data_IF_497221058961
#
_entry.id   IF_497221058961
#
_cell.length_a   1.000
_cell.length_b   1.000
_cell.length_c   1.000
_cell.angle_alpha   90.00
_cell.angle_beta   90.00
_cell.angle_gamma   90.00
#
_symmetry.space_group_name_H-M   'P 1'
#
loop_
_entity.id
_entity.type
_entity.pdbx_description
1 polymer ?
#
# COMPACT_ATOMS: atom_id res chain seq x y z
N UNK A 1 17.71 12.13 64.76
CA UNK A 1 17.70 10.97 65.34
C UNK A 1 18.99 10.48 65.23
N UNK A 2 19.29 9.72 64.32
CA UNK A 2 20.80 9.21 64.24
C UNK A 2 21.69 10.12 64.06
N UNK A 3 21.80 11.28 63.72
CA UNK A 3 23.15 12.62 63.60
C UNK A 3 23.23 12.99 64.74
N UNK A 4 22.32 13.20 65.70
CA UNK A 4 22.32 13.80 67.02
C UNK A 4 22.90 12.73 67.92
N UNK A 5 22.56 11.44 67.81
CA UNK A 5 23.29 10.57 68.67
C UNK A 5 25.03 10.15 68.10
N UNK A 6 25.22 10.20 67.09
CA UNK A 6 26.30 10.38 66.37
C UNK A 6 27.14 11.91 67.61
N UNK A 7 26.35 12.98 67.20
CA UNK A 7 27.24 14.09 67.89
C UNK A 7 27.45 13.72 69.47
N UNK A 8 26.51 13.82 69.79
CA UNK A 8 27.12 13.11 71.26
C UNK A 8 28.00 12.16 71.54
N UNK A 9 27.76 11.16 70.79
CA UNK A 9 29.13 9.98 70.77
C UNK A 9 30.44 10.79 70.85
N UNK A 10 29.93 11.42 69.71
CA UNK A 10 31.79 12.31 69.49
C UNK A 10 32.34 13.56 70.16
N UNK A 11 31.45 13.77 70.96
CA UNK A 11 31.94 14.64 72.11
C UNK A 11 32.08 14.39 73.28
N UNK A 12 31.25 13.01 73.33
CA UNK A 12 31.75 12.03 74.99
C UNK A 12 32.44 11.60 74.32
N UNK A 13 33.17 10.57 73.32
CA UNK A 13 35.05 10.58 73.01
C UNK A 13 36.21 11.17 73.19
N UNK A 14 35.65 12.58 72.28
CA UNK A 14 37.09 13.76 72.63
C UNK A 14 37.03 13.94 74.12
N UNK A 15 36.14 14.35 75.06
CA UNK A 15 36.32 14.27 76.64
C UNK A 15 37.13 13.59 77.09
N UNK A 16 36.77 12.09 76.70
CA UNK A 16 37.04 10.74 77.49
C UNK A 16 39.07 10.90 76.58
N UNK A 17 39.25 10.92 75.47
CA UNK A 17 40.40 11.07 75.21
C UNK A 17 41.16 12.31 75.44
N UNK A 18 40.67 13.43 75.90
CA UNK A 18 40.97 14.52 76.46
C UNK A 18 41.06 14.81 77.75
N UNK A 19 40.74 13.69 78.51
CA UNK A 19 40.76 13.27 80.08
C UNK A 19 42.18 12.75 80.21
N UNK A 20 42.16 11.55 79.38
CA UNK A 20 43.67 10.43 78.64
C UNK A 20 44.98 10.73 78.72
N UNK A 21 44.60 12.09 78.12
CA UNK A 21 45.65 12.95 77.63
C UNK A 21 46.17 13.40 78.91
N UNK A 22 45.47 13.86 79.76
CA UNK A 22 46.05 14.96 80.87
C UNK A 22 46.84 14.08 82.16
N UNK A 23 46.87 13.19 81.93
CA UNK A 23 47.44 11.65 82.57
C UNK A 23 48.75 11.29 82.33
N UNK A 24 49.01 11.67 81.28
CA UNK A 24 50.59 11.42 80.29
C UNK A 24 51.91 12.19 79.58
N UNK A 25 52.74 12.20 80.85
CA UNK A 25 53.96 13.14 80.57
C UNK A 25 54.91 12.50 79.39
N UNK A 26 54.32 11.74 78.85
CA UNK A 26 55.30 10.95 78.05
C UNK A 26 55.49 12.43 75.96
N UNK A 27 56.50 12.02 75.74
CA UNK A 27 57.11 13.04 74.61
C UNK A 27 57.74 12.20 73.91
N UNK A 28 57.96 12.76 72.54
CA UNK A 28 58.10 12.22 71.74
C UNK A 28 59.49 12.83 70.81
N UNK A 29 60.60 12.54 70.84
CA UNK A 29 61.69 12.82 70.56
C UNK A 29 61.84 12.38 68.58
N UNK A 30 61.89 13.04 67.75
CA UNK A 30 61.93 13.31 66.57
C UNK A 30 63.56 13.88 65.88
N UNK A 31 64.55 13.28 65.51
CA UNK A 31 65.63 13.48 65.74
C UNK A 31 66.15 13.19 64.13
N UNK A 32 66.18 14.42 63.35
CA UNK A 32 66.75 14.15 61.87
C UNK A 32 67.63 15.42 61.68
N UNK A 33 68.80 14.76 62.03
CA UNK A 33 70.20 15.44 62.02
C UNK A 33 70.19 16.99 60.77
N UNK A 34 70.92 18.03 61.30
CA UNK A 34 71.09 18.45 62.66
C UNK A 34 69.89 19.03 63.96
N UNK A 35 68.59 18.57 63.14
CA UNK A 35 67.56 19.21 64.38
C UNK A 35 67.15 18.38 65.31
N UNK A 36 67.10 18.49 66.33
CA UNK A 36 65.99 17.60 67.52
C UNK A 36 65.06 18.42 67.66
N UNK A 37 63.64 17.42 67.49
CA UNK A 37 62.29 18.86 68.21
C UNK A 37 61.64 17.30 68.87
N UNK A 38 61.48 18.01 70.42
CA UNK A 38 60.79 17.72 71.43
C UNK A 38 59.65 17.88 71.46
N UNK A 39 58.69 17.08 71.18
CA UNK A 39 57.28 17.30 71.17
C UNK A 39 56.36 16.36 71.98
N UNK A 40 55.13 17.35 73.06
CA UNK A 40 54.52 16.01 73.75
C UNK A 40 54.05 15.17 73.11
N UNK A 41 53.74 13.46 73.75
CA UNK A 41 52.56 12.77 73.07
C UNK A 41 51.27 13.55 72.40
N UNK A 42 50.37 13.97 73.33
CA UNK A 42 49.56 14.41 73.11
C UNK A 42 49.19 15.07 72.43
N UNK A 43 50.26 16.04 71.33
CA UNK A 43 50.78 16.62 70.58
C UNK A 43 50.98 16.09 69.27
N UNK A 44 51.32 14.86 69.69
CA UNK A 44 51.97 13.58 68.09
C UNK A 44 50.71 13.14 68.09
N UNK A 45 49.73 12.66 69.42
CA UNK A 45 48.80 12.07 68.58
C UNK A 45 47.78 12.61 68.19
N UNK A 46 47.36 14.11 68.44
CA UNK A 46 46.64 15.10 67.53
C UNK A 46 47.09 15.12 66.83
N UNK A 47 48.58 15.50 66.02
CA UNK A 47 48.83 15.74 64.96
C UNK A 47 48.58 14.51 64.11
N UNK A 48 48.82 13.32 64.41
CA UNK A 48 48.30 11.68 63.87
C UNK A 48 46.98 11.80 63.56
N UNK A 49 46.15 12.07 64.53
CA UNK A 49 44.61 11.81 63.71
C UNK A 49 44.37 13.02 62.68
N UNK A 50 45.06 14.22 63.37
CA UNK A 50 44.90 15.64 61.94
C UNK A 50 45.19 14.98 60.43
N UNK A 51 46.44 14.27 60.52
CA UNK A 51 47.14 13.82 59.20
C UNK A 51 46.27 13.12 58.15
N UNK A 52 45.76 11.82 59.57
CA UNK A 52 44.96 10.66 59.06
C UNK A 52 43.54 11.27 58.39
N UNK A 53 42.81 12.19 59.48
CA UNK A 53 41.77 12.90 58.84
C UNK A 53 41.76 13.72 57.39
N UNK A 54 42.62 14.62 58.02
CA UNK A 54 42.79 15.42 56.17
C UNK A 54 43.33 14.24 55.40
N UNK A 55 44.06 13.51 55.25
CA UNK A 55 44.30 12.60 54.35
C UNK A 55 43.18 11.87 53.84
N UNK A 56 42.30 11.59 54.78
CA UNK A 56 41.28 10.48 54.54
C UNK A 56 39.85 11.38 53.56
N UNK A 57 40.00 13.20 54.31
CA UNK A 57 39.22 13.87 53.44
C UNK A 57 39.79 14.02 51.92
N UNK A 58 40.99 14.18 52.08
CA UNK A 58 41.57 14.16 50.78
C UNK A 58 41.48 13.36 49.25
N UNK A 59 41.70 11.73 50.30
CA UNK A 59 41.25 10.68 49.22
C UNK A 59 39.71 11.01 48.90
N UNK A 60 38.61 11.20 50.01
CA UNK A 60 37.36 11.43 49.80
C UNK A 60 36.71 12.48 48.48
N UNK A 61 37.58 13.74 48.68
CA UNK A 61 37.14 14.55 47.57
C UNK A 61 37.96 14.03 46.03
N UNK A 62 39.21 13.88 46.12
CA UNK A 62 39.98 13.32 45.19
C UNK A 62 39.14 11.79 44.22
N UNK A 63 38.68 10.78 45.12
CA UNK A 63 37.68 10.12 44.09
C UNK A 63 36.22 10.58 44.07
N UNK A 64 35.81 11.69 44.34
CA UNK A 64 34.52 12.46 44.11
C UNK A 64 34.70 13.29 42.66
N UNK A 65 36.25 14.17 42.65
CA UNK A 65 36.76 14.50 41.58
C UNK A 65 36.76 13.82 40.75
N UNK A 66 37.56 12.85 40.57
CA UNK A 66 37.43 11.55 39.92
C UNK A 66 35.80 10.86 38.92
N UNK A 67 35.48 10.89 39.71
CA UNK A 67 34.08 9.72 39.48
C UNK A 67 32.82 10.89 38.93
N UNK A 68 33.28 12.19 39.52
CA UNK A 68 32.04 13.49 38.77
C UNK A 68 31.65 13.48 37.53
N UNK A 69 32.95 13.52 36.77
CA UNK A 69 32.88 14.17 35.21
C UNK A 69 32.26 12.76 34.12
N UNK A 70 32.16 11.74 34.60
CA UNK A 70 31.29 10.61 34.43
C UNK A 70 29.92 10.33 34.61
N UNK A 71 29.54 10.62 35.98
CA UNK A 71 28.21 11.46 35.88
C UNK A 71 27.35 12.07 35.29
N UNK A 72 28.53 13.69 34.89
CA UNK A 72 27.64 14.67 34.70
C UNK A 72 27.68 14.28 32.69
N UNK A 73 28.54 13.77 32.39
CA UNK A 73 28.42 13.24 31.14
C UNK A 73 27.51 12.06 30.50
N UNK A 74 27.41 11.18 31.49
CA UNK A 74 25.73 10.58 31.84
C UNK A 74 24.97 10.84 31.60
N UNK A 75 24.38 12.00 32.59
CA UNK A 75 23.28 13.22 32.53
C UNK A 75 23.02 14.03 31.54
N UNK A 76 24.32 14.57 31.00
CA UNK A 76 24.15 15.40 29.65
C UNK A 76 23.74 14.59 28.64
N UNK A 77 24.33 13.37 28.21
CA UNK A 77 23.90 12.33 27.36
C UNK A 77 22.67 11.99 27.29
N UNK A 78 21.79 11.65 28.62
CA UNK A 78 20.70 11.30 28.88
C UNK A 78 19.38 12.72 28.16
N UNK A 79 19.93 13.77 29.02
CA UNK A 79 18.92 14.75 28.63
C UNK A 79 19.21 15.04 26.79
N UNK A 80 20.55 15.24 26.70
CA UNK A 80 20.44 15.32 24.94
C UNK A 80 19.70 14.33 24.05
N UNK A 81 19.53 12.93 24.66
CA UNK A 81 18.81 12.07 24.31
C UNK A 81 16.82 12.43 23.90
N UNK A 82 16.84 12.59 25.41
CA UNK A 82 15.24 13.40 25.56
C UNK A 82 15.07 14.46 24.75
N UNK A 83 15.58 15.84 24.87
CA UNK A 83 15.43 16.68 24.32
C UNK A 83 15.91 16.12 22.09
N UNK A 84 16.38 15.15 22.13
CA UNK A 84 16.17 14.59 20.24
C UNK A 84 14.70 14.01 20.10
N UNK A 85 14.47 13.30 21.46
CA UNK A 85 13.31 12.65 21.42
C UNK A 85 12.35 13.76 21.01
N UNK A 86 11.74 14.51 22.14
CA UNK A 86 11.23 15.68 22.18
C UNK A 86 11.59 16.34 20.66
N UNK A 87 12.55 16.89 20.05
CA UNK A 87 12.12 17.42 19.03
C UNK A 87 11.73 16.56 17.67
N UNK A 88 11.87 14.75 17.72
CA UNK A 88 11.95 14.44 16.65
C UNK A 88 9.94 14.69 17.17
N UNK A 89 9.46 14.13 18.28
CA UNK A 89 8.14 13.99 18.38
C UNK A 89 7.42 15.47 17.50
N UNK A 90 7.93 16.50 18.14
CA UNK A 90 7.69 17.74 17.34
C UNK A 90 7.80 17.93 15.92
N UNK A 91 8.65 17.21 15.25
CA UNK A 91 8.67 17.03 13.97
C UNK A 91 8.01 16.57 13.05
N UNK A 92 7.21 15.60 13.51
CA UNK A 92 5.76 14.76 13.44
C UNK A 92 4.56 15.14 13.56
N UNK A 93 4.43 16.14 14.59
CA UNK A 93 3.54 16.85 15.23
C UNK A 93 3.45 17.65 13.65
N UNK A 94 4.18 18.79 13.55
CA UNK A 94 4.55 19.62 12.35
C UNK A 94 4.22 18.97 10.97
N UNK A 95 5.00 17.80 10.64
CA UNK A 95 4.36 17.18 9.28
C UNK A 95 3.16 16.79 9.18
N UNK A 96 2.44 16.46 10.24
CA UNK A 96 0.71 15.66 10.09
C UNK A 96 0.01 17.23 9.84
N UNK A 97 0.38 18.36 10.39
CA UNK A 97 -0.29 19.44 10.50
C UNK A 97 0.18 20.56 9.33
N UNK A 98 0.73 19.75 8.54
CA UNK A 98 1.18 20.37 6.87
C UNK A 98 2.31 21.53 7.55
N UNK A 99 2.82 21.90 8.19
CA UNK A 99 3.88 22.68 8.86
C UNK A 99 5.22 22.63 8.21
N UNK A 100 5.52 22.17 7.22
CA UNK A 100 6.77 21.56 6.36
C UNK A 100 8.02 21.81 6.99
N UNK A 101 8.21 23.66 6.24
CA UNK A 101 9.49 23.44 7.01
C UNK A 101 10.01 23.78 8.73
N UNK A 102 8.71 23.97 9.28
CA UNK A 102 9.04 23.68 10.75
C UNK A 102 8.90 22.41 11.44
N UNK A 103 8.42 21.34 10.46
CA UNK A 103 9.13 20.24 10.62
C UNK A 103 10.44 19.62 10.30
N UNK A 104 10.32 20.09 8.87
CA UNK A 104 12.43 20.19 8.79
C UNK A 104 13.18 20.73 9.74
N UNK A 105 13.01 21.83 10.01
CA UNK A 105 13.83 22.58 11.23
C UNK A 105 13.82 21.67 12.73
N UNK A 106 12.70 20.90 13.36
CA UNK A 106 12.61 20.26 14.52
C UNK A 106 13.30 18.99 13.89
N UNK A 107 13.31 18.50 12.96
CA UNK A 107 13.85 17.09 12.45
C UNK A 107 15.48 17.43 12.18
N UNK A 108 15.98 18.18 11.73
CA UNK A 108 17.78 18.65 11.92
C UNK A 108 17.99 18.85 13.19
N UNK A 109 17.21 19.56 13.95
CA UNK A 109 17.59 19.84 15.49
C UNK A 109 17.36 18.36 16.35
N UNK A 110 16.65 17.23 15.66
CA UNK A 110 16.76 16.01 16.59
C UNK A 110 17.59 15.40 15.75
N UNK A 111 17.86 14.80 14.70
CA UNK A 111 19.29 14.67 14.18
C UNK A 111 20.50 15.17 14.72
N UNK A 112 20.77 16.88 14.83
CA UNK A 112 22.28 17.04 15.40
C UNK A 112 21.90 16.40 17.42
N UNK A 113 20.77 16.69 17.67
CA UNK A 113 20.73 15.81 19.14
C UNK A 113 21.33 14.80 19.56
N UNK A 114 20.94 13.87 18.32
CA UNK A 114 21.18 12.33 18.76
C UNK A 114 22.33 11.77 18.14
N UNK A 115 23.38 12.51 17.61
CA UNK A 115 24.49 11.72 16.71
C UNK A 115 23.98 11.02 15.65
N UNK A 116 23.63 11.97 14.69
CA UNK A 116 22.79 11.37 12.99
C UNK A 116 22.23 9.94 13.33
N UNK A 117 21.11 10.44 14.05
CA UNK A 117 19.52 9.42 13.99
C UNK A 117 19.17 9.47 12.52
N UNK A 118 19.21 8.22 12.11
CA UNK A 118 19.02 7.93 10.51
C UNK A 118 17.37 8.32 10.77
N UNK A 119 16.23 8.11 11.67
CA UNK A 119 14.31 8.50 11.53
C UNK A 119 14.70 9.87 11.47
N UNK A 120 15.31 10.72 12.17
CA UNK A 120 15.34 12.09 12.06
C UNK A 120 15.63 12.54 10.95
N UNK A 121 16.78 11.80 10.22
CA UNK A 121 16.82 11.83 8.63
C UNK A 121 15.80 11.47 7.67
N UNK A 122 15.38 10.52 7.80
CA UNK A 122 13.98 10.38 6.97
C UNK A 122 13.02 11.08 7.44
N UNK A 123 12.82 11.68 8.50
CA UNK A 123 11.78 12.74 8.78
C UNK A 123 11.98 13.87 8.02
N UNK A 124 13.23 14.62 8.46
CA UNK A 124 13.85 15.96 7.28
C UNK A 124 13.68 15.56 5.92
N UNK A 125 13.73 14.58 5.55
CA UNK A 125 13.59 14.28 3.42
C UNK A 125 12.26 14.21 3.73
N UNK A 126 11.18 13.35 4.60
CA UNK A 126 9.90 13.50 3.99
C UNK A 126 9.19 15.20 4.01
N UNK A 127 9.55 16.21 5.18
CA UNK A 127 9.80 17.47 5.18
C UNK A 127 10.21 17.97 4.09
N UNK A 128 11.01 17.41 3.45
CA UNK A 128 12.05 18.45 2.53
C UNK A 128 11.29 17.89 1.21
N UNK A 129 10.85 16.95 0.68
CA UNK A 129 9.68 16.79 -0.18
C UNK A 129 8.62 17.10 -0.15
N UNK A 130 7.93 17.20 0.91
CA UNK A 130 6.62 18.03 1.43
C UNK A 130 6.72 19.48 0.48
N UNK A 131 7.92 19.93 1.04
CA UNK A 131 8.46 21.39 0.44
C UNK A 131 8.45 21.75 -0.88
N UNK A 132 8.80 20.58 -1.58
CA UNK A 132 8.96 20.40 -2.81
C UNK A 132 10.79 20.62 -3.42
N UNK A 133 11.57 20.63 -2.06
CA UNK A 133 13.23 20.54 -1.61
C UNK A 133 13.62 19.77 -2.28
N UNK A 134 13.87 19.10 -3.74
CA UNK A 134 14.49 17.88 -4.04
C UNK A 134 16.24 17.67 -3.48
N UNK A 135 16.67 18.52 -3.78
CA UNK A 135 17.80 18.82 -3.05
C UNK A 135 18.21 18.34 -1.85
N UNK A 136 17.50 19.20 -0.86
CA UNK A 136 17.68 18.50 0.54
C UNK A 136 16.80 17.48 1.01
N UNK A 137 16.10 17.04 -0.03
CA UNK A 137 15.24 15.71 0.38
C UNK A 137 16.91 14.27 -0.04
N UNK A 138 17.40 14.95 -1.10
CA UNK A 138 18.17 13.70 -1.50
C UNK A 138 19.31 13.57 -0.68
N UNK A 139 19.42 14.99 -0.21
CA UNK A 139 20.66 14.99 0.96
C UNK A 139 20.36 13.96 2.24
N UNK A 140 19.14 14.45 2.89
CA UNK A 140 18.61 13.75 4.23
C UNK A 140 18.39 12.59 3.78
N UNK A 141 17.69 11.56 2.55
CA UNK A 141 17.87 10.62 2.15
C UNK A 141 19.34 9.90 1.94
N UNK A 142 20.46 10.58 1.73
CA UNK A 142 22.11 10.00 2.02
C UNK A 142 22.23 9.74 3.37
N UNK A 143 22.12 11.00 4.22
CA UNK A 143 22.24 10.84 5.88
C UNK A 143 21.34 9.96 6.34
N UNK A 144 20.60 9.49 5.87
CA UNK A 144 19.65 8.14 6.43
C UNK A 144 20.21 6.65 5.91
N UNK A 145 21.08 6.67 4.98
CA UNK A 145 21.49 5.53 4.24
C UNK A 145 22.17 5.12 5.22
N UNK A 146 23.05 5.69 6.29
CA UNK A 146 24.40 5.12 7.02
C UNK A 146 23.86 4.03 8.24
N UNK A 147 22.38 4.20 7.94
CA UNK A 147 21.49 3.40 8.92
C UNK A 147 21.08 1.93 8.68
N UNK A 148 21.79 0.70 8.46
CA UNK A 148 21.17 -0.43 7.34
C UNK A 148 19.77 -0.98 7.76
N UNK A 149 19.38 -0.72 9.27
CA UNK A 149 18.39 -0.87 9.94
C UNK A 149 17.07 -0.18 9.65
N UNK A 150 17.27 0.91 9.02
CA UNK A 150 16.41 1.85 8.29
C UNK A 150 16.65 1.50 6.80
N UNK A 151 17.16 0.50 6.25
CA UNK A 151 16.77 0.36 4.40
C UNK A 151 15.53 0.37 4.22
N UNK A 152 14.35 -0.42 5.01
CA UNK A 152 13.52 -1.09 4.28
C UNK A 152 12.26 0.35 4.33
N UNK A 153 12.42 0.93 5.67
CA UNK A 153 12.04 2.46 5.91
C UNK A 153 12.56 3.59 4.58
N UNK A 154 13.67 3.49 4.75
CA UNK A 154 13.98 4.11 3.49
C UNK A 154 13.60 4.21 2.07
N UNK A 155 13.48 2.91 1.52
CA UNK A 155 12.94 2.25 0.04
C UNK A 155 11.55 2.42 0.73
N UNK A 156 10.61 2.33 1.45
CA UNK A 156 9.44 2.22 1.03
C UNK A 156 9.18 3.91 1.26
N UNK A 157 9.78 4.79 1.73
CA UNK A 157 9.93 6.87 1.34
C UNK A 157 10.27 7.03 0.22
N UNK A 158 11.39 6.67 -0.51
CA UNK A 158 12.00 6.51 -2.14
C UNK A 158 10.52 6.18 -2.84
N UNK A 159 9.93 4.92 -2.49
CA UNK A 159 9.20 4.55 -3.41
C UNK A 159 7.32 5.20 -3.22
N UNK A 160 7.77 5.78 -2.20
CA UNK A 160 5.98 6.65 -2.13
C UNK A 160 6.38 7.97 -2.42
N UNK A 161 7.49 8.67 -2.53
CA UNK A 161 7.70 9.70 -3.77
C UNK A 161 7.44 9.66 -4.61
N UNK A 162 8.15 8.77 -5.45
CA UNK A 162 8.36 8.10 -6.59
C UNK A 162 6.94 8.24 -6.82
N UNK A 163 5.83 7.47 -6.57
CA UNK A 163 4.71 7.20 -6.96
C UNK A 163 4.26 8.53 -6.72
N UNK A 164 4.02 9.60 -5.66
CA UNK A 164 3.52 10.90 -5.82
C UNK A 164 4.03 11.84 -6.73
N UNK A 165 5.54 11.04 -7.24
CA UNK A 165 5.98 12.43 -8.16
C UNK A 165 5.54 11.73 -9.65
N UNK A 166 4.46 10.77 -9.68
CA UNK A 166 4.48 9.79 -11.14
C UNK A 166 4.71 9.06 -11.63
N UNK A 167 6.83 8.92 -11.10
CA UNK A 167 7.53 8.00 -11.23
C UNK A 167 7.75 6.62 -11.21
N UNK A 168 6.77 6.03 -11.60
CA UNK A 168 5.92 4.62 -11.60
C UNK A 168 7.39 3.40 -12.02
N UNK A 169 7.95 3.81 -12.71
CA UNK A 169 9.18 2.65 -13.07
C UNK A 169 10.20 2.52 -11.69
N UNK A 170 10.73 4.43 -11.40
CA UNK A 170 11.41 4.13 -9.93
C UNK A 170 10.75 3.60 -8.92
N UNK A 171 9.72 3.60 -8.55
CA UNK A 171 8.47 3.49 -7.99
C UNK A 171 8.61 1.43 -7.61
N UNK A 172 8.58 0.99 -9.04
CA UNK A 172 8.30 -0.41 -9.19
C UNK A 172 9.67 -1.00 -8.33
N UNK A 173 10.77 -0.66 -8.93
CA UNK A 173 12.54 -0.61 -8.69
C UNK A 173 12.34 -0.63 -7.15
N UNK A 174 12.26 0.44 -6.67
CA UNK A 174 12.44 0.22 -4.65
C UNK A 174 11.48 -0.75 -4.43
N UNK A 175 10.20 -0.61 -4.59
CA UNK A 175 9.65 -1.67 -4.47
C UNK A 175 10.21 -3.06 -4.35
N UNK A 176 10.97 -3.79 -5.40
CA UNK A 176 11.50 -4.66 -5.69
C UNK A 176 12.80 -5.14 -5.15
N UNK A 177 13.33 -3.91 -4.43
CA UNK A 177 14.09 -3.96 -3.46
C UNK A 177 14.24 -4.50 -2.17
N UNK A 178 12.92 -3.91 -2.01
CA UNK A 178 12.54 -4.60 -0.92
C UNK A 178 12.63 -6.40 -1.03
N UNK A 179 13.41 -6.91 0.00
CA UNK A 179 13.76 -8.19 0.36
C UNK A 179 12.87 -8.85 1.19
N UNK A 180 12.19 -10.07 0.40
CA UNK A 180 10.82 -10.72 1.56
C UNK A 180 9.88 -11.03 0.60
N UNK A 181 9.72 -12.47 -0.13
CA UNK A 181 8.45 -12.49 -1.08
C UNK A 181 7.24 -12.47 -0.27
N UNK A 182 7.17 -13.17 1.30
CA UNK A 182 6.08 -13.98 1.72
C UNK A 182 5.18 -13.60 2.37
N UNK A 183 5.65 -12.34 3.34
CA UNK A 183 4.60 -11.66 4.32
C UNK A 183 5.40 -10.04 3.92
N UNK A 184 4.97 -9.30 2.49
CA UNK A 184 4.74 -8.23 2.73
C UNK A 184 3.52 -7.41 2.95
N UNK A 185 4.39 -6.28 4.08
CA UNK A 185 3.16 -5.33 4.62
C UNK A 185 2.38 -5.04 3.71
N UNK A 186 1.46 -4.27 4.21
CA UNK A 186 0.24 -4.00 3.58
C UNK A 186 0.45 -2.33 2.78
N UNK A 187 1.11 -2.10 3.25
CA UNK A 187 1.68 -0.50 2.92
C UNK A 187 2.20 -1.11 1.64
N UNK A 188 3.05 -1.43 1.82
CA UNK A 188 4.18 -1.89 0.63
C UNK A 188 2.91 -2.36 -0.49
N UNK A 189 2.17 -3.62 -0.23
CA UNK A 189 1.52 -3.63 -1.02
C UNK A 189 0.18 -2.91 -1.67
N UNK A 190 -0.65 -2.07 -1.07
CA UNK A 190 -0.79 -1.02 -1.40
C UNK A 190 -0.20 -0.04 -2.65
N UNK A 191 1.17 0.45 -2.16
CA UNK A 191 1.74 1.01 -2.97
C UNK A 191 2.11 0.21 -4.63
N UNK A 192 2.56 -1.24 -4.43
CA UNK A 192 2.38 -1.83 -5.50
C UNK A 192 1.64 -2.28 -6.33
N UNK A 193 0.30 -2.29 -5.60
CA UNK A 193 -0.66 -2.20 -6.28
C UNK A 193 -0.98 -0.88 -7.37
N UNK A 194 -0.76 0.11 -6.70
CA UNK A 194 -0.57 1.64 -7.24
C UNK A 194 0.03 1.78 -8.75
N UNK A 195 1.30 0.87 -8.39
CA UNK A 195 2.19 1.27 -9.12
C UNK A 195 1.87 0.34 -10.77
N UNK A 196 1.54 -0.87 -10.11
CA UNK A 196 1.52 -2.12 -11.20
C UNK A 196 -0.01 -1.79 -11.92
N UNK A 197 -0.68 -0.84 -11.19
CA UNK A 197 -2.19 -0.14 -11.92
C UNK A 197 -1.62 1.33 -13.16
N UNK A 198 -0.41 1.78 -12.52
CA UNK A 198 0.18 2.57 -13.53
C UNK A 198 0.61 2.07 -14.49
N UNK A 199 1.11 1.14 -14.37
CA UNK A 199 2.30 0.64 -15.81
C UNK A 199 2.10 -0.16 -15.90
N UNK A 200 0.02 -0.48 -16.28
CA UNK A 200 -0.35 -1.52 -16.62
C UNK A 200 -0.27 -2.97 -16.78
N UNK A 201 0.21 -3.32 -15.50
CA UNK A 201 0.80 -4.68 -15.36
C UNK A 201 -0.15 -5.62 -14.27
N UNK A 202 -1.25 -5.75 -15.80
CA UNK A 202 -2.04 -6.78 -15.07
C UNK A 202 -2.39 -7.86 -14.52
N UNK A 203 -1.25 -8.78 -14.85
CA UNK A 203 -1.10 -9.93 -14.31
C UNK A 203 -0.37 -9.73 -12.50
N UNK A 204 0.39 -8.37 -12.40
CA UNK A 204 1.12 -8.31 -10.95
C UNK A 204 -0.46 -7.70 -10.10
N UNK A 205 -0.63 -6.77 -11.00
CA UNK A 205 -2.33 -6.15 -10.01
C UNK A 205 -3.19 -7.05 -9.41
N UNK A 206 -3.47 -8.43 -10.35
CA UNK A 206 -4.32 -9.45 -10.26
C UNK A 206 -3.91 -10.05 -8.87
N UNK A 207 -2.21 -10.50 -9.14
CA UNK A 207 -1.61 -11.31 -7.75
C UNK A 207 -1.62 -10.32 -6.45
N UNK A 208 -1.52 -9.06 -6.40
CA UNK A 208 -1.44 -8.17 -5.31
C UNK A 208 -2.78 -8.13 -5.06
N UNK A 209 -3.77 -7.83 -5.81
CA UNK A 209 -5.11 -7.59 -5.29
C UNK A 209 -5.45 -9.02 -4.69
N UNK A 210 -5.35 -10.20 -4.60
CA UNK A 210 -5.66 -11.16 -4.00
C UNK A 210 -5.13 -11.48 -2.71
N UNK A 211 -3.83 -11.35 -2.78
CA UNK A 211 -3.16 -10.66 -1.31
C UNK A 211 -3.81 -9.68 -0.74
N UNK A 212 -3.59 -9.19 -0.87
CA UNK A 212 -4.59 -7.78 -0.31
C UNK A 212 -5.78 -8.18 0.18
N UNK A 213 -6.60 -8.57 -0.64
CA UNK A 213 -7.37 -9.56 0.01
C UNK A 213 -7.60 -10.37 1.10
N UNK A 214 -6.55 -11.30 0.89
CA UNK A 214 -6.36 -12.42 1.42
C UNK A 214 -5.51 -11.61 3.69
N UNK A 215 -5.13 -10.59 2.97
CA UNK A 215 -4.59 -9.80 4.15
C UNK A 215 -5.49 -8.95 4.76
N UNK A 216 -7.15 -9.10 4.31
CA UNK A 216 -8.44 -8.16 4.76
C UNK A 216 -8.25 -6.35 4.65
N UNK A 217 -6.98 -6.31 3.78
CA UNK A 217 -6.72 -4.94 3.49
C UNK A 217 -7.65 -3.96 2.41
N UNK A 218 -8.32 -5.33 1.10
CA UNK A 218 -9.19 -4.87 0.13
C UNK A 218 -10.41 -5.78 1.01
N UNK A 219 -11.73 -5.39 0.68
CA UNK A 219 -13.01 -5.74 0.96
C UNK A 219 -13.47 -6.39 -0.86
N UNK A 220 -14.15 -7.91 -0.86
CA UNK A 220 -14.60 -7.93 -1.85
C UNK A 220 -15.11 -7.40 -2.75
N UNK A 221 -15.95 -5.75 -2.48
CA UNK A 221 -16.75 -5.64 -2.91
C UNK A 221 -15.29 -4.04 -3.65
N UNK A 222 -14.36 -4.43 -3.20
CA UNK A 222 -13.16 -3.38 -3.48
C UNK A 222 -12.51 -3.96 -4.27
N UNK A 223 -12.18 -5.37 -3.82
CA UNK A 223 -11.49 -5.79 -4.92
C UNK A 223 -11.90 -6.15 -6.29
N UNK A 224 -12.87 -6.88 -6.51
CA UNK A 224 -13.62 -7.32 -7.86
C UNK A 224 -13.99 -6.40 -8.94
N UNK A 225 -14.33 -5.03 -9.00
CA UNK A 225 -14.32 -4.06 -10.19
C UNK A 225 -12.47 -3.84 -10.87
N UNK A 226 -11.22 -4.20 -9.62
CA UNK A 226 -10.08 -3.85 -9.72
C UNK A 226 -9.75 -5.31 -10.90
N UNK A 227 -9.96 -6.42 -10.17
CA UNK A 227 -9.71 -7.82 -10.46
C UNK A 227 -10.20 -8.03 -11.85
N UNK A 228 -11.77 -7.51 -12.04
CA UNK A 228 -12.57 -7.68 -13.56
C UNK A 228 -11.16 -6.70 -14.87
N UNK A 229 -10.77 -5.78 -14.35
CA UNK A 229 -10.62 -4.38 -15.03
C UNK A 229 -9.52 -4.87 -15.70
N UNK A 230 -8.03 -5.69 -14.38
CA UNK A 230 -7.17 -6.33 -15.09
C UNK A 230 -6.96 -7.46 -15.95
N UNK A 231 -8.04 -8.03 -15.79
CA UNK A 231 -8.27 -9.86 -16.37
C UNK A 231 -8.64 -9.18 -17.78
N UNK A 232 -9.88 -8.02 -17.91
CA UNK A 232 -10.14 -7.56 -19.09
C UNK A 232 -9.28 -6.85 -19.83
N UNK A 233 -8.05 -6.39 -19.46
CA UNK A 233 -6.94 -5.86 -20.35
C UNK A 233 -6.09 -7.18 -20.54
N UNK A 234 -5.67 -8.05 -19.78
CA UNK A 234 -4.68 -8.97 -19.78
C UNK A 234 -5.69 -9.89 -21.32
N UNK A 235 -6.60 -10.08 -21.05
CA UNK A 235 -7.44 -10.45 -22.51
C UNK A 235 -7.44 -9.84 -23.34
N UNK A 236 -7.49 -8.86 -23.56
CA UNK A 236 -6.79 -7.64 -25.03
C UNK A 236 -5.48 -7.99 -25.11
N UNK A 237 -4.47 -7.83 -24.08
CA UNK A 237 -3.02 -8.05 -24.59
C UNK A 237 -3.05 -9.08 -25.52
N UNK A 238 -3.97 -10.14 -25.26
CA UNK A 238 -3.76 -11.46 -25.76
C UNK A 238 -4.75 -12.01 -27.09
N UNK A 239 -5.22 -10.65 -27.48
CA UNK A 239 -6.05 -10.60 -28.83
C UNK A 239 -5.64 -11.11 -29.99
N UNK A 240 -6.09 -12.12 -30.68
CA UNK A 240 -5.74 -12.55 -32.01
C UNK A 240 -4.31 -13.97 -31.61
N UNK A 241 -4.43 -14.23 -29.91
CA UNK A 241 -3.48 -15.29 -30.02
C UNK A 241 -4.18 -15.81 -29.28
N UNK A 242 -5.04 -17.03 -30.20
CA UNK A 242 -6.39 -18.11 -29.64
C UNK A 242 -5.47 -19.23 -28.62
N UNK A 243 -4.35 -19.27 -28.40
CA UNK A 243 -3.31 -20.40 -27.70
C UNK A 243 -3.77 -19.72 -26.17
N UNK A 244 -2.77 -18.20 -26.41
CA UNK A 244 -2.66 -17.87 -25.16
C UNK A 244 -3.68 -17.21 -24.17
N UNK A 245 -4.41 -16.45 -25.17
CA UNK A 245 -5.93 -16.61 -24.15
C UNK A 245 -6.46 -16.94 -23.75
N UNK A 246 -6.80 -18.84 -24.22
CA UNK A 246 -7.82 -19.69 -24.17
C UNK A 246 -6.62 -20.17 -22.58
N UNK A 247 -5.60 -20.33 -23.00
CA UNK A 247 -4.67 -20.76 -21.16
C UNK A 247 -5.10 -19.65 -20.47
N UNK A 248 -5.02 -18.40 -20.46
CA UNK A 248 -4.93 -17.34 -19.53
C UNK A 248 -6.40 -17.14 -18.94
N UNK A 249 -7.34 -17.45 -20.11
CA UNK A 249 -8.87 -17.75 -18.90
C UNK A 249 -8.43 -19.20 -18.44
N UNK A 250 -8.27 -19.75 -18.73
CA UNK A 250 -8.07 -21.41 -17.76
C UNK A 250 -7.55 -21.07 -16.45
N UNK A 251 -6.60 -20.58 -16.48
CA UNK A 251 -5.79 -19.63 -15.11
C UNK A 251 -6.59 -18.88 -14.01
N UNK A 252 -7.68 -18.22 -14.61
CA UNK A 252 -8.61 -17.25 -14.01
C UNK A 252 -9.35 -18.23 -12.91
N UNK A 253 -9.21 -18.21 -11.62
CA UNK A 253 -9.93 -19.21 -10.56
C UNK A 253 -11.68 -19.00 -11.19
N UNK A 254 -12.11 -19.99 -10.17
CA UNK A 254 -13.85 -20.19 -11.31
C UNK A 254 -14.51 -18.91 -10.22
N UNK A 255 -14.28 -18.60 -8.91
CA UNK A 255 -14.93 -17.75 -8.50
C UNK A 255 -15.23 -16.46 -9.11
N UNK A 256 -13.85 -16.17 -9.67
CA UNK A 256 -13.61 -15.13 -10.62
C UNK A 256 -14.62 -14.91 -12.10
N UNK A 257 -14.31 -16.73 -12.28
CA UNK A 257 -14.96 -16.68 -13.57
C UNK A 257 -16.44 -16.90 -13.65
N UNK A 258 -17.04 -16.97 -12.41
CA UNK A 258 -18.55 -16.67 -12.27
C UNK A 258 -18.90 -15.42 -12.15
N UNK A 259 -17.74 -14.15 -12.69
CA UNK A 259 -18.66 -12.52 -12.29
C UNK A 259 -18.89 -12.53 -13.51
N UNK A 260 -20.61 -12.37 -13.54
CA UNK A 260 -21.18 -12.36 -14.52
C UNK A 260 -20.81 -11.03 -15.65
N UNK A 261 -20.35 -9.72 -15.03
CA UNK A 261 -19.94 -8.87 -15.37
C UNK A 261 -18.45 -8.67 -16.43
N UNK A 262 -17.93 -9.49 -15.76
CA UNK A 262 -16.31 -10.05 -16.60
C UNK A 262 -16.74 -10.75 -17.66
N UNK A 263 -17.69 -11.86 -17.28
CA UNK A 263 -18.24 -12.58 -18.90
C UNK A 263 -18.71 -11.96 -19.65
N UNK A 264 -19.56 -10.73 -19.79
CA UNK A 264 -20.39 -10.06 -20.67
C UNK A 264 -19.28 -9.27 -21.35
N UNK A 265 -17.88 -9.21 -20.62
CA UNK A 265 -16.59 -8.56 -21.88
C UNK A 265 -15.96 -9.24 -22.44
N UNK A 266 -16.02 -10.25 -21.68
CA UNK A 266 -15.07 -11.61 -21.98
C UNK A 266 -15.05 -12.31 -23.49
N UNK A 267 -16.74 -12.36 -23.37
CA UNK A 267 -17.10 -14.05 -23.83
C UNK A 267 -16.87 -13.16 -25.44
N UNK A 268 -17.34 -11.86 -26.05
CA UNK A 268 -16.97 -11.76 -27.35
C UNK A 268 -15.56 -11.52 -27.42
N UNK A 269 -14.76 -11.52 -26.79
CA UNK A 269 -13.15 -11.29 -26.90
C UNK A 269 -12.52 -12.89 -27.42
N UNK A 270 -12.94 -13.81 -26.02
CA UNK A 270 -12.71 -15.22 -26.12
C UNK A 270 -13.35 -16.00 -27.47
N UNK A 271 -14.86 -15.48 -28.14
CA UNK A 271 -15.40 -16.00 -29.18
C UNK A 271 -14.55 -15.89 -30.14
N UNK A 272 -14.36 -14.37 -30.63
CA UNK A 272 -13.18 -14.09 -31.67
C UNK A 272 -12.26 -14.86 -31.83
N UNK A 273 -11.81 -15.63 -30.75
CA UNK A 273 -10.23 -16.46 -30.68
C UNK A 273 -10.63 -17.38 -30.51
N UNK A 274 -12.19 -18.20 -31.18
CA UNK A 274 -12.14 -19.33 -31.54
C UNK A 274 -12.44 -19.73 -29.89
N UNK A 275 -12.49 -19.76 -28.69
CA UNK A 275 -12.77 -20.35 -27.81
C UNK A 275 -14.59 -20.37 -27.57
N UNK A 276 -15.35 -20.35 -28.29
CA UNK A 276 -16.56 -20.41 -28.58
C UNK A 276 -17.36 -21.48 -27.55
N UNK A 277 -16.88 -22.73 -27.76
CA UNK A 277 -17.66 -23.87 -27.26
C UNK A 277 -17.38 -23.40 -25.54
N UNK A 278 -15.96 -22.94 -24.96
CA UNK A 278 -15.95 -22.71 -23.62
C UNK A 278 -16.63 -21.66 -23.30
N UNK A 279 -17.23 -20.74 -23.53
CA UNK A 279 -17.71 -19.27 -23.71
C UNK A 279 -19.80 -20.18 -23.54
N UNK A 280 -19.87 -21.00 -24.30
CA UNK A 280 -20.95 -21.77 -24.31
C UNK A 280 -21.26 -22.04 -23.08
N UNK A 281 -20.44 -23.18 -22.31
CA UNK A 281 -20.78 -24.19 -21.56
C UNK A 281 -20.89 -23.04 -19.83
N UNK A 282 -19.88 -22.27 -20.43
CA UNK A 282 -20.38 -21.37 -19.16
C UNK A 282 -21.58 -20.36 -18.92
N UNK A 283 -21.86 -19.88 -20.55
CA UNK A 283 -23.29 -18.96 -20.44
C UNK A 283 -24.65 -20.04 -20.01
N UNK A 284 -24.23 -21.20 -20.42
CA UNK A 284 -25.10 -21.94 -19.92
C UNK A 284 -25.08 -22.72 -18.47
N UNK A 285 -24.59 -22.35 -18.02
CA UNK A 285 -24.30 -22.58 -16.46
C UNK A 285 -24.89 -21.38 -15.51
N UNK A 286 -24.10 -19.88 -16.08
CA UNK A 286 -24.64 -18.91 -15.57
C UNK A 286 -26.35 -18.25 -15.28
N UNK A 287 -26.73 -18.59 -16.83
CA UNK A 287 -28.26 -18.52 -16.68
C UNK A 287 -29.29 -19.55 -16.65
N UNK A 288 -28.54 -21.04 -16.57
CA UNK A 288 -29.35 -21.68 -15.47
C UNK A 288 -29.36 -21.20 -14.02
N UNK A 289 -28.35 -20.72 -13.37
CA UNK A 289 -28.39 -20.53 -12.19
C UNK A 289 -28.74 -19.35 -12.22
N UNK A 290 -28.77 -17.68 -13.00
CA UNK A 290 -30.07 -17.16 -12.54
C UNK A 290 -29.67 -16.44 -14.04
N UNK A 291 -31.12 -15.70 -14.85
CA UNK A 291 -31.74 -15.74 -15.89
C UNK A 291 -30.98 -13.84 -16.03
N UNK A 292 -30.16 -13.73 -17.12
CA UNK A 292 -29.66 -11.97 -17.97
C UNK A 292 -30.03 -11.71 -19.07
N UNK A 293 -30.58 -11.40 -19.45
CA UNK A 293 -30.80 -10.48 -20.95
C UNK A 293 -29.64 -10.75 -21.88
N UNK A 294 -28.80 -9.82 -21.26
CA UNK A 294 -27.22 -9.45 -21.86
C UNK A 294 -26.28 -10.63 -22.02
N UNK A 295 -26.30 -11.64 -20.90
CA UNK A 295 -25.63 -12.72 -21.49
C UNK A 295 -26.14 -14.17 -22.46
N UNK A 296 -27.57 -13.97 -22.49
CA UNK A 296 -28.47 -14.63 -23.39
C UNK A 296 -28.01 -14.10 -24.57
N UNK A 297 -27.98 -12.86 -24.95
CA UNK A 297 -27.94 -12.50 -26.20
C UNK A 297 -26.17 -12.85 -26.89
N UNK A 298 -25.20 -12.88 -25.74
CA UNK A 298 -24.21 -13.59 -26.32
C UNK A 298 -23.82 -14.72 -26.67
N UNK A 299 -24.89 -15.27 -26.29
CA UNK A 299 -24.97 -17.06 -26.35
C UNK A 299 -24.99 -16.93 -28.21
N UNK A 300 -26.12 -16.60 -28.85
CA UNK A 300 -25.72 -16.59 -30.08
C UNK A 300 -24.61 -16.46 -30.99
N UNK A 301 -23.29 -15.91 -30.47
CA UNK A 301 -22.08 -15.72 -30.93
C UNK A 301 -21.66 -16.94 -30.87
N UNK A 302 -21.94 -18.05 -29.42
CA UNK A 302 -20.89 -19.42 -29.37
C UNK A 302 -21.09 -20.42 -30.30
N UNK A 303 -21.96 -20.21 -31.47
CA UNK A 303 -22.99 -21.61 -32.27
C UNK A 303 -21.86 -22.06 -33.53
N UNK A 304 -20.95 -21.43 -33.73
CA UNK A 304 -19.85 -21.36 -34.89
C UNK A 304 -19.74 -22.89 -35.70
N UNK A 305 -19.28 -23.98 -34.66
CA UNK A 305 -19.41 -25.26 -34.96
C UNK A 305 -20.74 -26.52 -34.30
N UNK A 306 -21.79 -25.94 -33.79
CA UNK A 306 -22.74 -26.58 -33.04
C UNK A 306 -24.37 -26.07 -33.12
N UNK A 307 -24.21 -25.05 -34.15
CA UNK A 307 -25.47 -23.71 -34.11
C UNK A 307 -26.82 -24.91 -33.78
N UNK A 308 -27.02 -26.03 -33.96
CA UNK A 308 -28.20 -26.88 -33.70
C UNK A 308 -28.30 -27.30 -32.64
N UNK A 309 -26.99 -27.47 -31.69
CA UNK A 309 -27.30 -28.23 -29.84
C UNK A 309 -27.61 -26.57 -29.21
N UNK A 310 -27.04 -25.56 -29.48
CA UNK A 310 -27.08 -24.51 -29.10
C UNK A 310 -28.65 -23.89 -29.45
N UNK A 311 -29.40 -24.01 -30.51
CA UNK A 311 -30.36 -23.77 -30.74
C UNK A 311 -31.76 -24.91 -29.99
N UNK A 312 -31.67 -25.88 -30.19
CA UNK A 312 -31.88 -27.07 -29.25
C UNK A 312 -32.24 -26.50 -27.72
N UNK A 313 -30.99 -25.96 -27.24
CA UNK A 313 -31.01 -25.46 -25.78
C UNK A 313 -31.59 -24.15 -25.46
N UNK A 314 -31.48 -23.06 -26.56
CA UNK A 314 -32.19 -21.58 -26.24
C UNK A 314 -33.70 -21.78 -26.58
N UNK A 315 -34.08 -22.89 -27.12
CA UNK A 315 -35.44 -23.35 -27.48
C UNK A 315 -36.09 -23.65 -26.54
N UNK A 316 -35.05 -24.43 -25.26
CA UNK A 316 -35.64 -24.71 -23.74
C UNK A 316 -35.71 -23.40 -23.49
N UNK A 317 -35.22 -22.76 -22.96
CA UNK A 317 -34.90 -21.48 -22.36
C UNK A 317 -36.03 -20.57 -23.02
N UNK A 318 -36.51 -20.44 -23.83
CA UNK A 318 -37.61 -19.72 -24.67
C UNK A 318 -38.71 -19.99 -23.77
N UNK A 319 -39.21 -21.45 -23.85
CA UNK A 319 -40.38 -21.67 -22.93
C UNK A 319 -40.54 -21.05 -21.57
N UNK A 320 -39.46 -20.90 -20.79
CA UNK A 320 -39.37 -19.87 -19.40
C UNK A 320 -39.08 -18.26 -19.85
N UNK A 321 -38.89 -18.31 -20.74
CA UNK A 321 -38.60 -16.75 -21.13
C UNK A 321 -38.55 -16.49 -22.51
N UNK A 322 -40.36 -16.41 -22.45
CA UNK A 322 -40.98 -16.08 -24.23
C UNK A 322 -40.31 -14.57 -24.85
N UNK A 323 -40.56 -13.80 -23.92
CA UNK A 323 -40.12 -12.43 -24.44
C UNK A 323 -39.20 -11.78 -24.16
N UNK A 324 -37.60 -12.60 -24.04
CA UNK A 324 -37.10 -11.91 -23.32
C UNK A 324 -35.70 -11.84 -25.08
N UNK A 325 -35.90 -9.90 -24.98
CA UNK A 325 -35.28 -9.74 -26.68
C UNK A 325 -33.82 -10.14 -26.46
N UNK A 326 -33.12 -10.18 -25.69
CA UNK A 326 -31.58 -11.23 -25.69
C UNK A 326 -31.36 -12.62 -26.22
N UNK A 327 -32.77 -12.93 -25.37
CA UNK A 327 -32.39 -14.58 -26.34
C UNK A 327 -33.31 -14.99 -27.69
N UNK A 328 -34.11 -14.24 -27.67
CA UNK A 328 -34.49 -13.75 -29.26
C UNK A 328 -33.51 -13.46 -30.05
N UNK A 329 -32.74 -12.30 -29.89
CA UNK A 329 -31.40 -12.18 -30.76
C UNK A 329 -30.75 -13.29 -30.66
N UNK A 330 -30.27 -13.98 -29.75
CA UNK A 330 -28.73 -15.45 -29.61
C UNK A 330 -30.05 -16.00 -30.82
N UNK A 331 -31.25 -16.66 -30.58
CA UNK A 331 -31.93 -17.48 -31.36
C UNK A 331 -31.88 -16.94 -32.81
N UNK A 332 -32.09 -15.96 -32.96
CA UNK A 332 -32.74 -15.66 -34.60
C UNK A 332 -30.61 -15.77 -34.73
N UNK A 333 -30.00 -15.39 -34.65
CA UNK A 333 -27.86 -15.44 -34.90
C UNK A 333 -27.69 -17.06 -35.40
N UNK A 334 -28.10 -17.85 -34.18
CA UNK A 334 -28.22 -19.13 -33.94
C UNK A 334 -28.86 -19.82 -35.54
N UNK A 335 -30.26 -19.58 -35.64
CA UNK A 335 -30.52 -19.57 -36.95
C UNK A 335 -30.26 -19.49 -37.98
N UNK A 336 -29.86 -18.07 -37.96
CA UNK A 336 -28.85 -17.45 -39.58
C UNK A 336 -27.73 -18.09 -39.41
N UNK A 337 -26.83 -18.49 -38.68
CA UNK A 337 -25.67 -19.36 -38.89
C UNK A 337 -25.71 -21.18 -39.14
N UNK A 338 -27.74 -21.70 -38.99
CA UNK A 338 -28.03 -23.02 -39.32
C UNK A 338 -28.64 -22.55 -40.73
N UNK A 339 -28.43 -20.96 -41.41
CA UNK A 339 -29.43 -21.14 -42.62
C UNK A 339 -30.76 -21.22 -42.46
N UNK A 340 -31.34 -21.33 -41.05
CA UNK A 340 -32.92 -21.27 -41.22
C UNK A 340 -33.96 -19.58 -40.88
N UNK A 341 -33.80 -19.37 -42.06
CA UNK A 341 -33.99 -17.89 -42.38
C UNK A 341 -34.77 -17.29 -42.01
N UNK A 342 -36.38 -17.92 -42.51
CA UNK A 342 -37.72 -17.33 -41.84
C UNK A 342 -38.03 -17.53 -40.39
N UNK A 343 -37.51 -18.09 -39.68
CA UNK A 343 -37.05 -18.48 -38.23
C UNK A 343 -36.92 -17.24 -37.66
N UNK A 344 -35.01 -16.94 -38.06
CA UNK A 344 -34.46 -16.03 -37.96
C UNK A 344 -34.35 -14.75 -38.16
N UNK A 345 -35.89 -14.47 -39.39
CA UNK A 345 -35.74 -13.18 -39.65
C UNK A 345 -37.77 -12.98 -38.09
N UNK A 346 -38.39 -13.65 -37.96
CA UNK A 346 -39.21 -14.16 -37.02
C UNK A 346 -38.94 -13.44 -35.26
N UNK A 347 -37.68 -14.44 -35.13
CA UNK A 347 -36.83 -14.12 -33.79
C UNK A 347 -35.99 -12.84 -33.62
N UNK A 348 -35.32 -12.57 -34.61
CA UNK A 348 -34.80 -11.37 -34.69
C UNK A 348 -36.12 -9.85 -34.37
N UNK A 349 -36.83 -9.91 -35.32
CA UNK A 349 -38.07 -8.79 -35.36
C UNK A 349 -38.84 -8.93 -33.93
N UNK A 350 -39.22 -10.26 -33.58
CA UNK A 350 -39.41 -10.43 -31.84
C UNK A 350 -38.49 -9.91 -30.97
N UNK A 351 -37.32 -9.78 -31.53
CA UNK A 351 -36.40 -9.33 -30.26
C UNK A 351 -36.09 -7.80 -30.02
N UNK A 352 -36.06 -7.17 -32.01
CA UNK A 352 -36.12 -5.64 -31.49
C UNK A 352 -37.39 -5.02 -31.01
N UNK A 353 -38.65 -6.07 -31.36
CA UNK A 353 -39.86 -5.22 -30.11
C UNK A 353 -39.82 -5.45 -29.15
N UNK A 354 -39.00 -6.62 -28.60
CA UNK A 354 -38.83 -6.85 -27.19
C UNK A 354 -38.17 -5.58 -26.15
N UNK A 355 -36.72 -5.94 -26.99
CA UNK A 355 -35.84 -4.34 -26.69
C UNK A 355 -34.95 -4.14 -27.69
N UNK A 356 -34.87 -3.32 -28.06
CA UNK A 356 -34.27 -2.42 -29.78
C UNK A 356 -32.44 -2.54 -29.26
N UNK A 357 -32.30 -3.37 -30.16
CA UNK A 357 -30.77 -3.17 -29.87
C UNK A 357 -30.17 -3.17 -31.14
N UNK A 358 -28.54 -2.51 -30.97
CA UNK A 358 -27.93 -1.49 -32.51
C UNK A 358 -27.83 -3.58 -33.30
N UNK A 359 -27.42 -4.47 -32.45
CA UNK A 359 -27.01 -6.19 -32.71
C UNK A 359 -28.01 -6.03 -33.74
N UNK A 360 -28.87 -6.45 -33.25
CA UNK A 360 -30.24 -6.83 -33.50
C UNK A 360 -31.10 -6.12 -34.91
N UNK A 361 -30.75 -4.73 -34.86
CA UNK A 361 -31.32 -3.83 -36.28
C UNK A 361 -29.85 -4.04 -37.52
N UNK A 362 -28.75 -4.28 -36.66
CA UNK A 362 -27.99 -5.11 -38.03
C UNK A 362 -27.85 -6.15 -38.72
N UNK A 363 -28.51 -6.95 -37.99
CA UNK A 363 -28.94 -8.87 -37.96
C UNK A 363 -29.80 -8.49 -39.40
N UNK A 364 -30.91 -7.71 -38.87
CA UNK A 364 -32.26 -7.79 -39.93
C UNK A 364 -31.48 -6.78 -41.10
N UNK A 365 -31.11 -5.84 -40.97
CA UNK A 365 -30.76 -5.18 -42.20
C UNK A 365 -29.80 -6.09 -42.85
N UNK A 366 -28.49 -7.06 -42.69
CA UNK A 366 -27.95 -8.43 -43.32
C UNK A 366 -28.78 -9.37 -43.96
N UNK A 367 -30.31 -9.28 -43.43
CA UNK A 367 -31.06 -10.46 -43.84
C UNK A 367 -31.62 -10.08 -44.90
N UNK A 368 -32.33 -8.65 -44.70
CA UNK A 368 -32.57 -7.82 -45.79
C UNK A 368 -32.17 -7.33 -47.10
N UNK A 369 -30.80 -7.21 -46.94
CA UNK A 369 -30.32 -7.47 -48.24
C UNK A 369 -29.78 -8.42 -48.53
N UNK A 370 -29.74 -9.86 -48.02
CA UNK A 370 -29.73 -10.90 -48.36
C UNK A 370 -31.17 -11.50 -49.26
N UNK A 371 -32.06 -10.72 -49.10
CA UNK A 371 -33.15 -11.06 -49.03
C UNK A 371 -33.27 -9.66 -50.69
N UNK A 372 -32.73 -9.26 -51.33
CA UNK A 372 -32.77 -8.20 -52.11
C UNK A 372 -34.16 -6.98 -51.42
N UNK A 373 -33.98 -6.75 -50.53
CA UNK A 373 -35.03 -5.74 -49.89
C UNK A 373 -34.39 -4.58 -49.40
N UNK A 374 -33.82 -3.76 -50.15
CA UNK A 374 -32.91 -2.47 -50.26
C UNK A 374 -33.62 -1.73 -48.77
N UNK A 375 -34.99 -0.88 -49.16
CA UNK A 375 -36.14 -0.10 -48.23
C UNK A 375 -35.82 -0.56 -46.80
N UNK A 376 -36.24 -1.52 -46.85
CA UNK A 376 -36.25 -2.34 -45.39
C UNK A 376 -34.99 -2.43 -44.57
N UNK A 377 -33.78 -2.81 -45.34
CA UNK A 377 -31.99 -2.45 -44.97
C UNK A 377 -31.88 -1.76 -44.46
N UNK A 378 -31.93 -0.36 -44.94
CA UNK A 378 -31.93 0.99 -44.90
C UNK A 378 -32.76 1.63 -43.41
N UNK A 379 -34.16 1.09 -43.76
CA UNK A 379 -34.78 1.51 -42.62
C UNK A 379 -33.93 1.26 -41.13
N UNK A 380 -33.52 -0.17 -41.29
CA UNK A 380 -33.25 -0.65 -39.59
C UNK A 380 -31.21 -0.30 -39.92
N UNK A 381 -30.81 0.00 -40.62
CA UNK A 381 -29.23 0.44 -40.49
C UNK A 381 -29.51 2.12 -40.04
N UNK A 382 -30.22 2.46 -40.32
CA UNK A 382 -30.91 4.22 -40.01
C UNK A 382 -31.22 3.82 -38.39
N UNK A 383 -31.78 3.22 -38.10
CA UNK A 383 -32.38 2.60 -36.80
C UNK A 383 -30.80 2.40 -35.73
N UNK A 384 -30.48 1.39 -36.41
CA UNK A 384 -28.99 1.19 -35.48
C UNK A 384 -27.88 2.52 -35.43
N UNK A 385 -27.97 3.25 -36.01
CA UNK A 385 -27.32 4.38 -35.79
C UNK A 385 -28.04 5.74 -34.98
N UNK A 386 -28.73 5.64 -35.08
CA UNK A 386 -30.10 6.57 -34.04
C UNK A 386 -30.01 5.78 -32.85
N UNK A 387 -29.88 4.99 -32.48
CA UNK A 387 -29.34 4.25 -31.28
C UNK A 387 -27.98 4.27 -30.91
N UNK A 388 -27.22 3.94 -31.52
CA UNK A 388 -25.72 4.33 -31.04
C UNK A 388 -25.37 5.71 -31.27
N UNK A 389 -26.14 6.98 -31.87
CA UNK A 389 -25.97 8.28 -31.87
C UNK A 389 -26.69 8.97 -30.14
N UNK A 390 -27.69 8.02 -29.61
CA UNK A 390 -28.51 8.32 -28.74
C UNK A 390 -27.38 7.74 -27.81
N UNK A 391 -26.85 6.80 -27.46
CA UNK A 391 -25.65 6.04 -26.20
C UNK A 391 -24.93 7.15 -26.30
N UNK A 392 -24.14 7.98 -27.27
CA UNK A 392 -23.54 8.65 -27.60
C UNK A 392 -23.49 10.40 -26.87
N UNK A 393 -24.75 10.44 -27.08
CA UNK A 393 -24.97 12.37 -26.81
C UNK A 393 -24.34 13.00 -25.97
N UNK A 394 -23.39 13.87 -25.77
CA UNK A 394 -22.89 15.03 -25.90
C UNK A 394 -23.96 15.97 -26.69
N UNK A 395 -23.88 17.30 -26.65
CA UNK A 395 -25.05 18.14 -27.17
C UNK A 395 -25.85 17.70 -28.50
N UNK A 396 -26.89 18.08 -28.21
CA UNK A 396 -28.01 17.19 -29.52
C UNK A 396 -27.63 17.62 -30.89
N UNK A 397 -28.01 17.02 -31.83
CA UNK A 397 -27.30 16.99 -33.06
C UNK A 397 -28.62 18.27 -33.51
N UNK A 398 -28.08 19.00 -34.28
CA UNK A 398 -28.82 20.17 -35.00
C UNK A 398 -30.06 19.06 -35.98
N UNK A 399 -31.14 19.68 -35.36
CA UNK A 399 -33.09 19.39 -36.23
C UNK A 399 -32.75 20.15 -37.11
N UNK A 400 -32.45 19.84 -38.81
CA UNK A 400 -32.51 20.25 -39.80
C UNK A 400 -33.99 20.67 -40.21
N UNK A 401 -34.49 22.01 -40.52
CA UNK A 401 -35.97 22.16 -40.42
C UNK A 401 -36.30 21.10 -41.65
N UNK A 402 -37.94 21.14 -41.50
CA UNK A 402 -38.62 20.12 -42.99
C UNK A 402 -38.34 21.00 -44.27
N UNK A 403 -38.08 20.35 -45.60
CA UNK A 403 -38.35 20.78 -46.68
C UNK A 403 -39.99 21.72 -46.28
N UNK A 404 -40.19 22.87 -47.17
CA UNK A 404 -41.54 23.03 -47.24
C UNK A 404 -41.97 22.62 -48.40
#
# INVERSE_FOLDING_TARGET
MRGLLWLIALFAAAVGVAMLARANDGYALLVLSPYRVQISLNLMVLALVAVFLSSYFLLRVLTRAVRLPGQVVAYRGRRRKEKSALALREAFRLHLEGRYAHALKQAKKAYDLADEDGVAALMAARAAHALRDDARYRDWLGKAATDERLRAARIMTEAEMAVEGRRFDEAAERIRALKGSDNRPVATLRLALKTAHALEKWEELVRIARQLRKHKALSKEQAEPLLRRAHLAALRERDGQHDAIARYWQDIPSDEQQDRRLVEKAAPLLVANGQGATVRKMLEKLLDEQWESELARLYGYCGENDAVACLNRGEKWLKSHPNDGGLLYALGRLCLSAQLWGKAQSYLEASVSAAPTVDAHLALAQLSEQFERPEEAQSHFRRAAQLTGAAQAGPALVQLPAPE
#
